data_IF_400911311483
#
_entry.id   IF_400911311483
#
_cell.length_a   1.000
_cell.length_b   1.000
_cell.length_c   1.000
_cell.angle_alpha   90.00
_cell.angle_beta   90.00
_cell.angle_gamma   90.00
#
_symmetry.space_group_name_H-M   'P 1'
#
loop_
_entity.id
_entity.type
_entity.pdbx_description
1 polymer ?
#
# COMPACT_ATOMS: atom_id res chain seq x y z
N UNK A 1 16.26 -1.15 10.85
CA UNK A 1 15.34 -0.75 10.21
C UNK A 1 14.62 0.04 10.22
N UNK A 2 14.11 0.80 9.67
CA UNK A 2 13.29 2.42 9.97
C UNK A 2 12.29 2.39 9.38
N UNK A 3 11.02 2.30 10.12
CA UNK A 3 9.64 1.92 9.86
C UNK A 3 9.24 3.47 10.24
N UNK A 4 8.70 4.52 8.93
CA UNK A 4 7.41 4.93 9.59
C UNK A 4 5.73 5.15 9.10
N UNK A 5 5.85 5.06 10.25
CA UNK A 5 4.04 4.98 10.67
C UNK A 5 3.20 6.27 10.26
N UNK A 6 2.48 6.60 9.46
CA UNK A 6 1.94 8.23 9.38
C UNK A 6 0.86 8.26 9.65
N UNK A 7 0.05 7.02 10.41
CA UNK A 7 -1.27 7.25 11.24
C UNK A 7 -1.75 7.76 12.35
N UNK A 8 -0.35 8.08 13.33
CA UNK A 8 -0.76 8.93 14.25
C UNK A 8 -0.95 10.41 14.10
N UNK A 9 -1.47 11.13 12.59
CA UNK A 9 -1.75 11.73 12.92
C UNK A 9 -2.98 13.12 13.28
N UNK A 10 -4.18 11.95 13.84
CA UNK A 10 -5.13 12.58 14.32
C UNK A 10 -5.25 12.76 15.94
N UNK A 11 -4.02 12.09 16.68
CA UNK A 11 -3.76 12.73 17.67
C UNK A 11 -2.73 13.59 18.10
N UNK A 12 -2.41 14.58 17.40
CA UNK A 12 -1.75 15.51 17.79
C UNK A 12 -2.44 16.93 17.91
N UNK A 13 -2.44 17.56 19.33
CA UNK A 13 -2.84 18.82 19.46
C UNK A 13 -2.39 19.97 18.58
N UNK A 14 -3.84 20.54 18.15
CA UNK A 14 -3.29 21.59 17.13
C UNK A 14 -2.10 22.44 17.19
N UNK A 15 -1.93 22.82 18.19
CA UNK A 15 -0.80 24.12 19.25
C UNK A 15 0.37 23.26 18.62
N UNK A 16 0.84 22.24 17.71
CA UNK A 16 2.12 21.64 17.49
C UNK A 16 2.02 21.81 16.17
N UNK A 17 1.07 22.11 15.44
CA UNK A 17 1.01 22.16 13.95
C UNK A 17 2.21 23.26 13.42
N UNK A 18 2.10 24.28 14.14
CA UNK A 18 3.21 25.42 13.63
C UNK A 18 4.50 24.66 13.69
N UNK A 19 4.87 23.67 14.30
CA UNK A 19 6.81 23.74 14.18
C UNK A 19 7.09 23.03 13.04
N UNK A 20 5.90 22.29 12.64
CA UNK A 20 6.47 21.02 11.49
C UNK A 20 5.03 20.71 10.16
N UNK A 21 5.60 22.11 9.33
CA UNK A 21 5.02 22.67 8.43
C UNK A 21 5.82 21.12 7.64
N UNK A 22 5.55 20.29 7.10
CA UNK A 22 5.91 19.84 6.18
C UNK A 22 6.20 20.11 4.79
N UNK A 23 7.56 20.55 4.63
CA UNK A 23 7.57 21.59 3.73
C UNK A 23 8.04 20.87 2.61
N UNK A 24 7.63 20.74 1.29
CA UNK A 24 8.07 19.85 0.64
C UNK A 24 9.38 19.66 0.28
N UNK A 25 10.20 20.99 0.33
CA UNK A 25 11.65 20.88 0.20
C UNK A 25 12.51 20.41 1.35
N UNK A 26 11.93 19.83 2.48
CA UNK A 26 12.66 18.62 3.31
C UNK A 26 12.34 17.46 3.31
N UNK A 27 11.54 16.68 2.52
CA UNK A 27 11.63 15.45 2.16
C UNK A 27 12.43 15.59 1.08
N UNK A 28 13.28 16.67 0.45
CA UNK A 28 14.48 16.08 -0.72
C UNK A 28 15.60 16.25 0.25
N UNK A 29 15.73 15.59 1.20
CA UNK A 29 17.11 14.98 1.46
C UNK A 29 17.18 13.26 1.22
N UNK A 30 17.67 13.61 0.41
CA UNK A 30 17.96 11.90 -0.64
C UNK A 30 18.11 10.78 -0.10
N UNK A 31 18.33 10.85 1.64
CA UNK A 31 18.46 10.32 2.65
C UNK A 31 17.67 9.23 3.23
N UNK A 32 16.65 9.60 2.72
CA UNK A 32 15.28 8.41 3.38
C UNK A 32 15.55 7.24 2.90
N UNK A 33 16.11 6.72 3.99
CA UNK A 33 16.45 4.88 3.74
C UNK A 33 15.26 4.22 3.84
N UNK A 34 13.86 4.57 3.40
CA UNK A 34 12.94 3.71 4.09
C UNK A 34 12.69 2.49 3.39
N UNK A 35 12.93 1.63 3.89
CA UNK A 35 12.08 0.26 3.47
C UNK A 35 11.55 -0.39 3.46
N UNK A 36 10.27 0.27 4.78
CA UNK A 36 9.34 -0.57 4.64
C UNK A 36 8.49 0.78 4.95
N UNK A 37 7.12 0.59 4.37
CA UNK A 37 6.37 1.70 4.66
C UNK A 37 4.49 0.98 4.66
N UNK A 38 3.88 1.80 5.41
CA UNK A 38 2.76 1.64 6.09
C UNK A 38 1.74 2.78 5.42
N UNK A 39 0.73 2.71 4.93
CA UNK A 39 -0.62 3.56 4.02
C UNK A 39 -1.84 2.61 4.48
N UNK A 40 -2.91 3.89 4.81
CA UNK A 40 -3.87 3.47 4.33
C UNK A 40 -4.27 3.48 2.77
N UNK A 41 -5.27 2.96 2.57
CA UNK A 41 -5.86 2.69 0.72
C UNK A 41 -6.28 4.07 0.23
N UNK A 42 -6.89 4.73 1.15
CA UNK A 42 -7.34 6.13 0.84
C UNK A 42 -6.14 7.20 0.34
N UNK A 43 -4.77 7.10 1.00
CA UNK A 43 -3.79 7.57 0.67
C UNK A 43 -3.05 7.25 -0.81
N UNK A 44 -2.96 5.83 -0.92
CA UNK A 44 -2.77 5.64 -1.87
C UNK A 44 -2.22 6.57 -3.08
N UNK A 45 -3.94 6.88 -3.57
CA UNK A 45 -3.68 7.96 -4.76
C UNK A 45 -2.55 9.23 -4.56
N UNK A 46 -2.70 10.06 -3.29
CA UNK A 46 -1.83 11.21 -3.01
C UNK A 46 -0.27 10.88 -2.84
N UNK A 47 0.09 9.65 -2.38
CA UNK A 47 1.39 8.95 -2.42
C UNK A 47 2.36 8.63 -3.40
N UNK A 48 1.38 7.97 -4.88
CA UNK A 48 2.11 7.71 -5.50
C UNK A 48 2.79 8.39 -6.13
N UNK A 49 3.32 9.61 -6.20
CA UNK A 49 4.21 10.35 -6.82
C UNK A 49 5.09 10.32 -5.85
N UNK A 50 4.99 10.29 -4.38
CA UNK A 50 6.28 9.96 -3.48
C UNK A 50 6.50 9.00 -3.23
N UNK A 51 6.03 7.85 -3.54
CA UNK A 51 6.58 6.65 -3.59
C UNK A 51 7.83 6.86 -4.72
N UNK A 52 7.72 6.71 -5.82
CA UNK A 52 8.45 6.92 -6.82
C UNK A 52 9.70 7.68 -6.15
N UNK A 53 9.62 9.03 -5.40
CA UNK A 53 10.62 9.37 -4.92
C UNK A 53 11.82 8.73 -3.64
N UNK A 54 11.07 7.22 -3.57
CA UNK A 54 11.59 6.57 -2.79
C UNK A 54 12.37 5.43 -3.00
N UNK A 55 13.55 5.94 -3.28
CA UNK A 55 14.17 4.53 -4.12
C UNK A 55 14.65 3.79 -3.05
N UNK A 56 14.49 3.59 -2.10
CA UNK A 56 15.23 2.48 -1.39
C UNK A 56 13.99 1.41 -0.66
N UNK A 57 12.37 2.14 -1.12
CA UNK A 57 11.11 1.43 -0.51
C UNK A 57 11.40 0.06 -1.22
N UNK A 58 11.24 -0.78 -0.40
CA UNK A 58 10.85 -2.47 -0.59
C UNK A 58 9.93 -3.09 -0.25
N UNK A 59 9.15 -2.60 0.57
CA UNK A 59 7.87 -3.09 1.38
C UNK A 59 7.01 -2.47 0.86
N UNK A 60 5.68 -2.44 0.75
CA UNK A 60 4.47 -1.38 0.89
C UNK A 60 3.58 -2.18 1.85
N UNK A 61 2.65 -2.09 2.93
CA UNK A 61 1.61 -2.69 3.51
C UNK A 61 0.56 -1.35 3.14
N UNK A 62 -0.73 -1.80 2.70
CA UNK A 62 -1.98 -0.99 2.63
C UNK A 62 -2.62 -1.60 3.59
N UNK A 63 -3.21 -0.59 4.14
CA UNK A 63 -4.72 -1.05 5.27
C UNK A 63 -5.65 -1.07 4.21
N UNK A 64 -6.36 -1.99 3.73
CA UNK A 64 -7.76 -2.08 3.07
C UNK A 64 -8.71 -1.63 4.09
N UNK A 65 -9.94 -0.42 3.65
CA UNK A 65 -11.00 -0.46 4.31
C UNK A 65 -12.12 0.22 3.43
N UNK A 66 -12.68 -0.92 2.71
CA UNK A 66 -14.38 -0.52 2.28
C UNK A 66 -14.87 0.06 2.53
N UNK A 67 -15.24 1.02 1.58
CA UNK A 67 -15.40 1.60 0.33
C UNK A 67 -14.09 2.62 -0.35
N UNK A 68 -13.08 1.62 -1.31
CA UNK A 68 -12.39 2.46 -1.92
C UNK A 68 -12.50 3.19 -3.71
N UNK A 69 -12.56 4.69 -3.55
CA UNK A 69 -12.16 5.15 -4.86
C UNK A 69 -11.34 4.81 -5.69
N UNK A 70 -11.02 4.41 -6.27
CA UNK A 70 -10.12 3.80 -7.58
C UNK A 70 -10.11 4.78 -8.18
N UNK A 71 -9.04 5.49 -8.69
CA UNK A 71 -8.41 6.80 -9.68
C UNK A 71 -8.08 5.98 -10.54
N UNK A 72 -8.81 5.84 -11.84
CA UNK A 72 -8.42 5.03 -12.56
C UNK A 72 -7.41 5.83 -13.32
N UNK A 73 -6.43 6.40 -13.22
CA UNK A 73 -5.58 7.79 -14.26
C UNK A 73 -4.50 6.13 -13.70
N UNK A 74 -4.17 5.95 -14.92
CA UNK A 74 -2.57 5.13 -15.45
C UNK A 74 -1.35 5.67 -15.16
N UNK A 75 -0.40 5.55 -14.72
CA UNK A 75 0.43 6.53 -14.47
C UNK A 75 2.08 5.34 -15.25
N UNK A 76 2.08 6.51 -16.25
CA UNK A 76 3.78 5.45 -17.08
C UNK A 76 4.67 5.21 -16.21
N UNK A 77 4.95 5.78 -15.24
CA UNK A 77 6.49 5.11 -14.58
C UNK A 77 5.41 4.46 -12.60
N UNK A 78 5.74 2.54 -12.65
CA UNK A 78 5.23 2.20 -11.61
C UNK A 78 6.65 1.70 -10.41
N UNK A 79 5.57 1.74 -9.75
CA UNK A 79 6.79 1.76 -8.22
C UNK A 79 7.14 0.24 -8.43
N UNK A 80 8.43 0.14 -8.33
CA UNK A 80 8.93 -1.50 -7.96
C UNK A 80 8.88 -1.34 -6.72
N UNK A 81 8.63 -2.62 -6.26
CA UNK A 81 8.71 -3.07 -5.00
C UNK A 81 8.78 -4.77 -4.48
N UNK A 82 9.60 -5.10 -3.65
CA UNK A 82 10.37 -6.14 -2.97
C UNK A 82 8.73 -7.38 -2.41
N UNK A 83 8.20 -6.77 -1.77
CA UNK A 83 6.25 -7.07 -0.84
C UNK A 83 5.57 -6.11 -0.88
N UNK A 84 4.24 -6.46 -1.15
CA UNK A 84 3.42 -6.09 -1.42
C UNK A 84 2.65 -6.94 0.13
N UNK A 85 1.99 -5.91 0.84
CA UNK A 85 0.75 -6.67 1.85
C UNK A 85 -0.35 -6.02 1.76
N UNK A 86 -1.16 -6.45 1.79
CA UNK A 86 -2.57 -5.46 1.87
C UNK A 86 -3.31 -6.47 3.45
N UNK A 87 -3.62 -5.30 4.47
CA UNK A 87 -3.72 -5.61 5.34
C UNK A 87 -5.77 -5.75 5.78
N UNK A 88 -6.34 -6.59 5.71
CA UNK A 88 -8.08 -6.48 5.24
C UNK A 88 -8.45 -7.32 7.01
N UNK A 89 -9.93 -7.40 6.70
CA UNK A 89 -10.49 -8.60 7.65
C UNK A 89 -10.16 -9.87 7.27
N UNK A 90 -10.62 -10.77 8.01
CA UNK A 90 -10.85 -12.28 8.13
C UNK A 90 -12.06 -12.33 6.66
N UNK A 91 -12.75 -11.96 6.98
CA UNK A 91 -13.99 -11.97 6.13
C UNK A 91 -14.27 -11.63 4.89
N UNK A 92 -12.90 -10.50 4.60
CA UNK A 92 -12.71 -10.39 3.02
C UNK A 92 -11.47 -10.99 2.50
N UNK A 93 -10.77 -11.78 3.07
CA UNK A 93 -9.72 -12.74 2.97
C UNK A 93 -10.60 -14.35 2.40
N UNK A 94 -11.44 -14.81 3.03
CA UNK A 94 -12.60 -15.71 2.99
C UNK A 94 -13.30 -15.37 1.80
N UNK A 95 -13.94 -14.46 1.69
CA UNK A 95 -14.31 -13.88 0.27
C UNK A 95 -13.53 -14.02 -0.51
N UNK A 96 -12.15 -13.47 -0.89
CA UNK A 96 -11.33 -13.59 -1.50
C UNK A 96 -10.93 -14.83 -2.16
N UNK A 97 -10.93 -15.76 -0.80
CA UNK A 97 -10.70 -17.67 -1.56
C UNK A 97 -11.90 -18.23 -2.46
N UNK A 98 -12.82 -17.19 -2.04
CA UNK A 98 -14.19 -18.05 -2.69
C UNK A 98 -14.45 -17.32 -3.95
N UNK A 99 -14.52 -16.12 -3.90
CA UNK A 99 -15.21 -15.45 -5.01
C UNK A 99 -14.01 -15.43 -6.00
N UNK A 100 -13.85 -15.83 -7.21
CA UNK A 100 -13.00 -15.87 -8.05
C UNK A 100 -12.22 -14.52 -8.54
N UNK A 101 -12.99 -13.80 -8.85
CA UNK A 101 -13.09 -12.28 -9.33
C UNK A 101 -14.02 -11.37 -8.81
N UNK A 102 -14.68 -11.56 -8.14
CA UNK A 102 -16.06 -10.74 -8.11
C UNK A 102 -15.73 -9.84 -7.03
N UNK A 103 -14.87 -10.60 -5.93
CA UNK A 103 -14.74 -9.48 -4.47
C UNK A 103 -13.80 -8.25 -4.55
N UNK A 104 -14.49 -7.13 -3.66
CA UNK A 104 -14.12 -5.76 -3.71
C UNK A 104 -12.82 -5.54 -4.01
N UNK A 105 -12.03 -6.32 -2.86
CA UNK A 105 -10.47 -6.77 -2.95
C UNK A 105 -10.14 -7.30 -3.83
N UNK A 106 -10.39 -7.78 -4.60
CA UNK A 106 -10.27 -8.24 -5.95
C UNK A 106 -9.73 -7.51 -6.82
N UNK A 107 -11.01 -7.01 -6.74
CA UNK A 107 -10.66 -5.58 -7.87
C UNK A 107 -10.11 -3.90 -7.43
N UNK A 108 -10.25 -4.21 -6.18
CA UNK A 108 -8.38 -3.12 -5.76
C UNK A 108 -7.34 -3.93 -5.84
N UNK A 109 -7.05 -5.31 -5.56
CA UNK A 109 -5.64 -5.72 -5.88
C UNK A 109 -5.66 -5.42 -7.68
N UNK A 110 -6.42 -5.91 -8.13
CA UNK A 110 -5.99 -5.44 -10.08
C UNK A 110 -5.84 -3.91 -10.47
N UNK A 111 -6.67 -3.14 -9.53
CA UNK A 111 -6.28 -1.50 -9.32
C UNK A 111 -4.97 -1.17 -9.14
N UNK A 112 -4.30 -1.76 -8.04
CA UNK A 112 -3.10 -1.82 -7.71
C UNK A 112 -2.27 -1.97 -8.88
N UNK A 113 -2.06 -2.67 -10.08
CA UNK A 113 -1.54 -3.12 -11.10
C UNK A 113 -0.79 -1.76 -11.83
N UNK A 114 -1.97 -0.66 -11.54
CA UNK A 114 -2.14 0.47 -12.51
C UNK A 114 -1.04 1.30 -11.84
N UNK A 115 0.12 1.44 -10.18
CA UNK A 115 0.74 1.91 -9.74
C UNK A 115 2.11 1.23 -9.62
N UNK A 116 1.90 -0.31 -8.85
CA UNK A 116 3.05 -1.05 -8.74
C UNK A 116 3.01 -2.18 -9.90
N UNK A 117 4.26 -2.17 -9.82
CA UNK A 117 4.93 -3.43 -11.23
C UNK A 117 4.87 -4.53 -10.47
N UNK A 118 3.48 -5.41 -10.82
CA UNK A 118 3.30 -6.76 -9.81
C UNK A 118 4.73 -7.84 -10.50
N UNK A 119 5.64 -7.63 -11.90
CA UNK A 119 6.51 -8.27 -11.92
C UNK A 119 7.79 -8.46 -11.46
N UNK A 120 7.59 -7.07 -10.26
CA UNK A 120 8.77 -6.92 -9.45
C UNK A 120 8.55 -7.24 -8.00
N UNK A 121 7.15 -7.99 -7.82
CA UNK A 121 7.09 -8.68 -6.26
C UNK A 121 7.76 -10.09 -6.65
N UNK A 122 8.49 -10.23 -5.34
CA UNK A 122 8.43 -11.56 -4.71
C UNK A 122 7.23 -12.07 -3.89
N UNK A 123 6.62 -11.43 -3.32
CA UNK A 123 5.72 -11.77 -2.54
C UNK A 123 4.45 -10.82 -2.47
N UNK A 124 2.90 -11.33 -2.95
CA UNK A 124 1.93 -10.64 -2.66
C UNK A 124 0.91 -11.29 -1.61
N UNK A 125 0.70 -10.61 -0.35
CA UNK A 125 -0.03 -11.21 0.61
C UNK A 125 -0.97 -10.48 0.91
N UNK A 126 -2.24 -10.97 1.51
CA UNK A 126 -3.30 -10.79 1.94
C UNK A 126 -2.73 -11.05 3.70
N UNK A 127 -2.81 -9.94 4.53
CA UNK A 127 -2.99 -10.48 5.99
C UNK A 127 -4.29 -9.94 6.72
N UNK A 128 -4.79 -10.53 7.63
CA UNK A 128 -5.56 -10.11 8.76
C UNK A 128 -5.14 -10.28 9.78
N UNK A 129 -6.06 -10.74 10.99
CA UNK A 129 -5.75 -10.91 12.55
C UNK A 129 -5.22 -12.08 12.62
N UNK A 130 -6.41 -13.12 11.80
CA UNK A 130 -6.16 -14.26 12.24
C UNK A 130 -5.58 -14.87 11.12
N UNK A 131 -5.49 -14.69 10.14
CA UNK A 131 -4.85 -15.24 9.18
C UNK A 131 -3.82 -14.25 7.90
N UNK A 132 -3.59 -15.27 7.16
CA UNK A 132 -2.68 -14.60 5.83
C UNK A 132 -2.52 -15.73 4.46
N UNK A 133 -2.61 -15.35 3.06
CA UNK A 133 -2.60 -15.66 2.22
C UNK A 133 -2.06 -15.14 1.13
N UNK A 134 -1.04 -16.18 0.25
CA UNK A 134 -0.32 -15.62 -0.56
C UNK A 134 -0.92 -16.10 -1.73
N UNK A 135 -0.82 -15.02 -2.83
CA UNK A 135 -1.24 -14.99 -3.76
C UNK A 135 -0.35 -14.61 -4.86
N UNK A 136 -0.46 -15.59 -5.77
CA UNK A 136 0.35 -15.19 -7.22
C UNK A 136 -0.06 -13.83 -7.97
N UNK A 137 1.30 -13.14 -8.08
CA UNK A 137 0.72 -11.21 -8.69
C UNK A 137 0.64 -11.29 -10.23
N UNK A 138 0.99 -12.45 -11.21
CA UNK A 138 0.93 -12.79 -12.58
C UNK A 138 -1.20 -13.16 -12.54
N UNK A 139 -1.36 -14.40 -11.74
CA UNK A 139 -2.81 -14.88 -11.67
C UNK A 139 -3.70 -14.21 -11.27
N UNK A 140 -3.21 -13.35 -9.77
CA UNK A 140 -4.20 -12.91 -8.98
C UNK A 140 -4.64 -14.32 -7.90
N UNK A 141 -3.84 -15.32 -8.43
CA UNK A 141 -4.74 -16.52 -7.32
C UNK A 141 -4.06 -16.88 -6.30
N UNK A 142 -4.30 -17.39 -5.45
CA UNK A 142 -4.23 -18.04 -4.01
C UNK A 142 -3.31 -19.09 -4.17
N UNK A 143 -1.66 -19.09 -4.01
CA UNK A 143 -0.80 -20.17 -3.61
C UNK A 143 -1.25 -20.83 -2.87
N UNK A 144 -1.22 -20.73 -1.32
CA UNK A 144 -1.19 -20.98 -0.01
C UNK A 144 -1.08 -20.25 0.70
#
# INVERSE_FOLDING_TARGET
>A
LKLLNITDLDTMDRNLMIKHEINPSTLARPNINLKVLVIDAQFLYDFNSILLSIPSLEVLKIRYSEPIKINSRVWKDKIRLHELLIECSDDQINEYKTSRTTSEIHCFIQSLALYINFTSLKRLTLVAISQSVIIDAATLMVIE
#
